data_IF_299971697845
#
_entry.id   IF_299971697845
#
_cell.length_a   1.000
_cell.length_b   1.000
_cell.length_c   1.000
_cell.angle_alpha   90.00
_cell.angle_beta   90.00
_cell.angle_gamma   90.00
#
_symmetry.space_group_name_H-M   'P 1'
#
loop_
_entity.id
_entity.type
_entity.pdbx_description
1 polymer ?
#
# COMPACT_ATOMS: atom_id res chain seq x y z
N UNK A 1 -9.80 11.14 -11.07
CA UNK A 1 -8.31 11.07 -10.74
C UNK A 1 -7.75 9.65 -10.94
N UNK A 2 -9.06 8.24 -10.61
CA UNK A 2 -8.28 6.69 -11.08
C UNK A 2 -8.79 6.64 -12.54
N UNK A 3 -9.27 7.41 -13.22
CA UNK A 3 -9.73 7.50 -14.42
C UNK A 3 -8.69 7.13 -15.80
N UNK A 4 -8.25 7.40 -15.24
CA UNK A 4 -6.58 7.26 -15.87
C UNK A 4 -5.90 6.11 -16.30
N UNK A 5 -6.36 5.01 -15.41
CA UNK A 5 -5.67 3.96 -15.30
C UNK A 5 -7.04 2.79 -15.42
N UNK A 6 -7.93 3.38 -16.01
CA UNK A 6 -9.45 2.41 -16.28
C UNK A 6 -8.88 1.99 -17.04
N UNK A 7 -7.93 1.43 -18.24
CA UNK A 7 -7.13 0.48 -19.39
C UNK A 7 -6.19 0.42 -19.19
N UNK A 8 -5.64 0.12 -17.93
CA UNK A 8 -4.32 -0.28 -18.00
C UNK A 8 -4.59 -1.34 -17.12
N UNK A 9 -3.41 -2.49 -17.09
CA UNK A 9 -2.50 -3.68 -16.45
C UNK A 9 -1.99 -2.99 -15.28
N UNK A 10 -2.42 -2.87 -13.94
CA UNK A 10 -1.70 -2.37 -12.30
C UNK A 10 -1.39 -3.75 -12.02
N UNK A 11 0.25 -3.47 -11.60
CA UNK A 11 0.72 -4.63 -11.37
C UNK A 11 1.01 -4.69 -9.60
N UNK A 12 1.10 -5.24 -8.26
CA UNK A 12 1.93 -4.54 -7.41
C UNK A 12 2.35 -6.52 -6.75
N UNK A 13 3.24 -6.45 -5.34
CA UNK A 13 3.54 -7.94 -5.09
C UNK A 13 2.96 -7.30 -3.46
N UNK A 14 2.38 -8.02 -2.88
CA UNK A 14 2.03 -8.46 -1.70
C UNK A 14 2.73 -9.43 -1.14
N UNK A 15 3.43 -8.89 -0.18
CA UNK A 15 4.59 -10.15 0.87
C UNK A 15 3.21 -9.77 2.22
N UNK A 16 3.77 -11.37 2.78
CA UNK A 16 2.88 -11.15 4.09
C UNK A 16 4.25 -11.78 5.17
N UNK A 17 4.65 -11.14 5.49
CA UNK A 17 5.93 -11.09 6.70
C UNK A 17 5.30 -10.49 8.61
N UNK A 18 6.64 -10.82 9.11
CA UNK A 18 6.22 -10.42 10.60
C UNK A 18 7.58 -9.53 11.15
N UNK A 19 6.93 -9.30 12.14
CA UNK A 19 7.88 -7.90 13.22
C UNK A 19 9.41 -7.70 13.02
N UNK A 20 10.14 -9.26 13.00
CA UNK A 20 11.61 -9.20 12.47
C UNK A 20 11.89 -8.83 11.12
N UNK A 21 11.81 -9.47 10.25
CA UNK A 21 12.01 -9.02 8.74
C UNK A 21 11.48 -7.38 8.56
N UNK A 22 9.78 -6.63 9.14
CA UNK A 22 9.94 -5.76 8.77
C UNK A 22 10.22 -4.62 9.64
N UNK A 23 11.02 -4.86 10.69
CA UNK A 23 11.86 -3.65 11.55
C UNK A 23 13.22 -3.40 10.55
N UNK A 24 13.81 -5.05 10.52
CA UNK A 24 14.92 -4.85 9.42
C UNK A 24 14.89 -4.14 8.28
N UNK A 25 13.78 -4.28 7.48
CA UNK A 25 13.76 -3.42 6.30
C UNK A 25 13.48 -1.93 6.58
N UNK A 26 12.56 -1.62 7.48
CA UNK A 26 12.31 -0.16 7.68
C UNK A 26 14.15 0.41 8.41
N UNK A 27 14.86 -0.22 8.99
CA UNK A 27 15.64 0.39 9.29
C UNK A 27 16.59 0.35 8.31
N UNK A 28 16.60 -0.41 7.21
CA UNK A 28 17.28 -0.73 6.30
C UNK A 28 17.40 0.70 5.22
N UNK A 29 15.94 0.49 4.64
CA UNK A 29 15.26 1.36 3.66
C UNK A 29 14.42 2.91 3.97
N UNK A 30 14.41 3.14 4.94
CA UNK A 30 13.74 4.25 5.97
C UNK A 30 14.21 4.69 7.08
N UNK A 31 15.67 3.91 7.73
CA UNK A 31 16.26 3.98 8.53
C UNK A 31 15.24 4.28 9.50
N UNK A 32 14.45 4.21 10.07
CA UNK A 32 13.89 3.63 11.41
C UNK A 32 14.30 2.19 12.00
N UNK A 33 14.33 2.59 13.10
CA UNK A 33 14.49 1.02 13.90
C UNK A 33 13.51 0.88 14.69
N UNK A 34 12.28 0.18 13.62
CA UNK A 34 10.97 -0.27 14.29
C UNK A 34 10.56 -1.07 13.72
N UNK A 35 9.18 -1.53 14.53
CA UNK A 35 8.11 -2.27 13.49
C UNK A 35 7.15 -1.18 13.08
N UNK A 36 6.89 -1.90 11.59
CA UNK A 36 5.54 -1.56 11.73
C UNK A 36 4.72 -2.30 10.61
N UNK A 37 2.84 -1.78 10.71
CA UNK A 37 2.42 -2.73 10.28
C UNK A 37 2.73 -2.80 8.95
N UNK A 38 2.76 -1.99 7.82
CA UNK A 38 2.69 -1.65 6.88
C UNK A 38 3.89 -1.10 6.05
N UNK A 39 4.93 -1.69 5.16
CA UNK A 39 5.62 -0.83 4.67
C UNK A 39 4.89 -1.00 2.63
N UNK A 40 5.64 -0.13 2.02
CA UNK A 40 5.16 0.06 0.64
C UNK A 40 6.54 0.78 0.34
N UNK A 41 6.97 0.13 -1.42
CA UNK A 41 8.49 0.50 -1.68
C UNK A 41 7.99 0.89 -3.33
N UNK A 42 7.60 1.83 -3.96
CA UNK A 42 7.64 2.16 -4.86
C UNK A 42 8.11 1.55 -5.91
N UNK A 43 8.56 1.11 -7.19
CA UNK A 43 9.06 0.60 -8.14
C UNK A 43 9.56 1.81 -9.05
N UNK A 44 8.58 3.18 -9.55
CA UNK A 44 9.25 4.23 -9.60
C UNK A 44 9.62 4.96 -9.01
N UNK A 45 10.36 6.23 -9.12
CA UNK A 45 10.45 7.52 -8.84
C UNK A 45 8.70 8.71 -8.96
N UNK A 46 8.64 8.95 -8.49
CA UNK A 46 7.28 9.79 -8.30
C UNK A 46 7.79 10.87 -9.58
N UNK A 47 8.53 11.57 -10.15
CA UNK A 47 8.49 11.90 -12.00
C UNK A 47 8.51 10.97 -12.44
N UNK A 48 9.16 9.66 -12.84
CA UNK A 48 9.02 9.10 -13.36
C UNK A 48 8.14 7.98 -13.74
N UNK A 49 7.11 8.00 -12.59
CA UNK A 49 5.69 7.28 -12.82
C UNK A 49 5.26 8.20 -13.16
N UNK A 50 5.09 9.17 -13.12
CA UNK A 50 3.88 10.21 -14.07
C UNK A 50 4.02 9.50 -15.52
N UNK A 51 5.45 9.35 -15.68
CA UNK A 51 5.85 9.68 -17.31
C UNK A 51 5.12 8.65 -17.64
N UNK A 52 5.55 7.14 -17.11
CA UNK A 52 5.39 5.46 -17.52
C UNK A 52 3.71 5.40 -17.33
N UNK A 53 2.95 5.60 -16.77
CA UNK A 53 1.55 6.07 -16.60
C UNK A 53 0.99 6.51 -17.81
N UNK A 54 1.36 7.40 -18.50
CA UNK A 54 0.85 7.54 -19.58
C UNK A 54 1.18 7.26 -20.73
N UNK A 55 1.94 6.54 -20.61
CA UNK A 55 3.01 5.69 -21.96
C UNK A 55 3.13 4.18 -22.01
N UNK A 56 2.75 3.75 -21.07
CA UNK A 56 2.12 2.34 -20.88
C UNK A 56 1.18 1.69 -20.44
N UNK A 57 0.60 0.48 -21.38
CA UNK A 57 -0.16 -0.06 -20.81
C UNK A 57 -0.34 -1.10 -19.32
N UNK A 58 0.83 -1.57 -19.20
CA UNK A 58 1.07 -2.35 -17.85
C UNK A 58 2.28 -1.52 -17.13
N UNK A 59 1.71 -1.24 -15.50
CA UNK A 59 2.46 -0.68 -14.80
C UNK A 59 2.23 -1.74 -13.67
N UNK A 60 4.08 -1.78 -12.98
CA UNK A 60 4.69 -2.43 -12.18
C UNK A 60 4.41 -1.06 -10.91
N UNK A 61 3.56 -0.87 -9.68
CA UNK A 61 3.92 -0.04 -8.73
C UNK A 61 4.78 -0.58 -8.12
N UNK A 62 5.04 -0.99 -7.08
CA UNK A 62 6.03 -1.79 -6.01
C UNK A 62 5.58 -3.21 -5.04
N UNK A 63 6.23 -2.78 -4.29
CA UNK A 63 6.09 -4.19 -3.16
C UNK A 63 5.37 -3.40 -2.01
N UNK A 64 4.20 -4.22 -1.51
CA UNK A 64 3.78 -4.22 -0.35
C UNK A 64 3.89 -5.32 0.68
N UNK A 65 4.39 -4.83 1.94
CA UNK A 65 4.75 -5.60 2.70
C UNK A 65 4.50 -5.56 3.95
N UNK A 66 3.42 -6.35 4.66
CA UNK A 66 2.56 -6.76 5.63
C UNK A 66 2.96 -7.50 6.38
N UNK A 67 3.23 -6.75 8.00
CA UNK A 67 3.22 -7.19 9.58
C UNK A 67 1.87 -8.12 9.72
N UNK A 68 1.96 -9.56 9.64
CA UNK A 68 1.20 -10.24 10.56
C UNK A 68 0.99 -10.30 11.33
N UNK A 69 2.22 -9.56 12.52
CA UNK A 69 2.15 -9.68 13.71
C UNK A 69 0.82 -9.03 14.25
N UNK A 70 0.93 -7.53 13.59
CA UNK A 70 0.43 -6.51 14.15
C UNK A 70 -1.32 -6.64 13.41
N UNK A 71 -1.30 -7.57 13.17
CA UNK A 71 -3.17 -8.38 12.97
C UNK A 71 -3.72 -8.60 13.98
N UNK A 72 -5.02 -8.59 14.68
CA UNK A 72 -5.42 -9.35 16.15
C UNK A 72 -6.07 -10.64 14.79
N UNK A 73 -5.50 -11.73 16.08
CA UNK A 73 -6.40 -12.90 15.00
C UNK A 73 -7.53 -13.73 16.08
N UNK A 74 -7.44 -12.76 17.18
CA UNK A 74 -8.05 -13.17 18.48
C UNK A 74 -9.67 -13.13 18.13
N UNK A 75 -9.98 -12.10 17.05
CA UNK A 75 -11.08 -11.40 16.99
C UNK A 75 -12.24 -12.06 16.05
N UNK A 76 -11.07 -13.67 15.47
CA UNK A 76 -12.16 -14.46 14.32
C UNK A 76 -11.46 -14.23 13.02
N UNK A 77 -11.58 -14.95 11.79
CA UNK A 77 -10.91 -15.19 10.85
C UNK A 77 -12.17 -14.08 9.90
N UNK A 78 -12.69 -13.38 10.12
CA UNK A 78 -13.38 -12.39 9.57
C UNK A 78 -13.10 -11.09 9.42
N UNK A 79 -12.60 -10.46 10.90
CA UNK A 79 -12.04 -9.39 10.95
C UNK A 79 -10.67 -9.76 10.78
N UNK A 80 -10.06 -10.80 10.85
CA UNK A 80 -8.24 -11.19 10.76
C UNK A 80 -8.62 -10.62 8.89
N UNK A 81 -8.96 -11.29 7.86
CA UNK A 81 -9.56 -10.43 6.40
C UNK A 81 -9.15 -8.91 6.63
N UNK A 82 -10.84 -8.43 6.81
CA UNK A 82 -10.62 -7.51 6.89
C UNK A 82 -9.36 -6.30 7.43
N UNK A 83 -9.19 -6.81 7.95
CA UNK A 83 -7.80 -6.17 8.79
C UNK A 83 -6.78 -5.89 7.59
N UNK A 84 -6.67 -7.29 7.16
CA UNK A 84 -5.49 -7.62 6.01
C UNK A 84 -5.93 -6.90 4.82
N UNK A 85 -7.10 -6.62 4.48
CA UNK A 85 -7.19 -5.85 3.51
C UNK A 85 -7.05 -4.43 3.65
N UNK A 86 -7.40 -3.35 5.13
CA UNK A 86 -7.29 -2.49 5.37
C UNK A 86 -5.39 -1.90 5.02
N UNK A 87 -4.85 -3.04 5.45
CA UNK A 87 -3.31 -2.76 5.31
C UNK A 87 -3.24 -3.02 3.64
N UNK A 88 -3.57 -3.95 2.84
CA UNK A 88 -2.57 -4.10 1.56
C UNK A 88 -3.71 -2.47 0.98
N UNK A 89 -4.60 -2.16 0.86
CA UNK A 89 -5.34 -1.47 0.34
C UNK A 89 -4.33 0.24 0.76
N UNK A 90 -4.31 0.21 2.14
CA UNK A 90 -3.38 1.37 2.50
C UNK A 90 -2.22 1.66 1.84
N UNK A 91 -1.14 -0.08 1.46
CA UNK A 91 -0.17 0.20 1.26
C UNK A 91 -0.23 0.76 -0.51
N UNK A 92 -1.24 0.08 -1.04
CA UNK A 92 -1.23 0.65 -2.32
C UNK A 92 -1.74 1.70 -2.59
N UNK A 93 -2.48 2.75 -1.68
CA UNK A 93 -2.44 4.19 -1.80
C UNK A 93 -1.41 5.00 -1.92
N UNK A 94 -0.37 3.96 -0.92
CA UNK A 94 1.15 5.13 -1.05
C UNK A 94 1.72 4.92 -2.50
N UNK A 95 1.74 3.57 -3.07
CA UNK A 95 2.68 3.06 -4.44
C UNK A 95 1.61 4.55 -5.48
N UNK A 96 0.42 4.80 -4.81
CA UNK A 96 0.16 5.49 -6.52
C UNK A 96 0.64 7.28 -6.42
N UNK A 97 1.44 6.72 -5.09
CA UNK A 97 1.83 8.94 -4.90
C UNK A 97 1.32 9.40 -3.59
N UNK A 98 0.12 8.80 -3.01
CA UNK A 98 -0.42 9.80 -1.87
C UNK A 98 0.48 9.75 -0.29
N UNK A 99 0.40 10.77 0.40
CA UNK A 99 1.04 10.63 1.77
C UNK A 99 0.51 10.77 2.90
N UNK A 100 0.50 10.70 3.91
CA UNK A 100 0.03 11.52 5.04
C UNK A 100 0.23 12.54 5.83
N UNK A 101 1.86 13.06 5.27
CA UNK A 101 2.28 13.98 5.62
C UNK A 101 1.28 15.27 5.25
N UNK A 102 0.90 15.18 4.82
CA UNK A 102 0.06 16.53 4.21
C UNK A 102 -1.76 16.45 4.41
N UNK A 103 -2.53 17.01 4.77
CA UNK A 103 -3.89 17.05 5.56
C UNK A 103 -4.70 16.68 4.34
N UNK A 104 -4.20 17.63 3.32
CA UNK A 104 -4.71 17.26 1.94
C UNK A 104 -4.93 15.60 1.23
N UNK A 105 -3.67 15.20 1.10
CA UNK A 105 -2.95 13.86 0.98
C UNK A 105 -3.91 12.73 1.98
N UNK A 106 -3.68 12.95 2.79
CA UNK A 106 -4.84 12.79 4.34
C UNK A 106 -6.03 12.24 3.70
N UNK A 107 -6.87 13.30 3.74
CA UNK A 107 -8.36 13.11 3.23
C UNK A 107 -8.78 12.56 2.20
N UNK A 108 -7.64 12.56 0.68
CA UNK A 108 -7.91 11.95 -0.35
C UNK A 108 -7.95 10.14 -0.30
N UNK A 109 -6.88 9.92 0.66
CA UNK A 109 -6.30 8.33 1.00
C UNK A 109 -7.72 7.99 1.47
N UNK A 110 -8.04 8.49 2.57
CA UNK A 110 -8.95 8.33 3.47
C UNK A 110 -10.02 7.58 2.77
N UNK A 111 -11.09 8.45 1.29
CA UNK A 111 -11.83 8.40 0.56
C UNK A 111 -11.74 7.42 -0.33
N UNK A 112 -10.49 7.24 -0.81
CA UNK A 112 -10.21 6.29 -1.75
C UNK A 112 -10.10 5.00 -0.81
N UNK A 113 -9.58 4.63 0.57
CA UNK A 113 -9.98 3.44 1.15
C UNK A 113 -11.30 3.17 1.23
N UNK A 114 -11.63 3.67 1.85
CA UNK A 114 -12.85 3.58 1.96
C UNK A 114 -13.90 2.99 0.76
N UNK A 115 -13.80 3.60 -0.63
CA UNK A 115 -14.34 3.08 -1.32
C UNK A 115 -13.44 1.62 -2.02
N UNK A 116 -12.36 1.79 -2.19
CA UNK A 116 -11.73 0.12 -2.42
C UNK A 116 -12.10 -1.03 -1.22
N UNK A 117 -12.36 -0.62 -0.09
CA UNK A 117 -13.01 -1.42 0.35
C UNK A 117 -14.81 -1.63 0.25
N UNK A 118 -15.36 -0.80 0.12
CA UNK A 118 -16.99 -1.30 -0.01
C UNK A 118 -16.70 -2.02 -1.40
N UNK A 119 -15.15 -2.05 -2.71
CA UNK A 119 -15.56 -2.84 -3.58
C UNK A 119 -15.19 -4.52 -3.17
N UNK A 120 -14.79 -4.46 -1.91
CA UNK A 120 -14.28 -6.31 -1.95
C UNK A 120 -14.81 -6.64 -0.54
N UNK A 121 -15.34 -5.34 0.15
CA UNK A 121 -15.84 -5.96 1.41
C UNK A 121 -17.53 -6.51 1.37
#
# INVERSE_FOLDING_TARGET
RLHKYKKKNIFCTILLSGDKEIKRLNKKFRKKNCSTDVLSFPFYRKNEFKKKINNQKEIYLGDIIINLNKIDNKKGKVNFILELNKLWIHGLIHLFGYDHKKDKDFNAMSKIEKKFLSYIG
#
